data_IF_888728755865
#
_entry.id   IF_888728755865
#
_cell.length_a   1.000
_cell.length_b   1.000
_cell.length_c   1.000
_cell.angle_alpha   90.00
_cell.angle_beta   90.00
_cell.angle_gamma   90.00
#
_symmetry.space_group_name_H-M   'P 1'
#
loop_
_entity.id
_entity.type
_entity.pdbx_description
1 polymer ?
#
# COMPACT_ATOMS: atom_id res chain seq x y z
N UNK A 1 -10.28 4.05 10.33
CA UNK A 1 -11.07 3.45 9.58
C UNK A 1 -11.06 3.15 8.05
N UNK A 2 -11.04 2.26 8.01
CA UNK A 2 -11.34 1.71 6.53
C UNK A 2 -12.81 1.43 6.22
N UNK A 3 -13.29 1.59 4.73
CA UNK A 3 -14.77 1.47 4.52
C UNK A 3 -14.74 0.94 2.81
N UNK A 4 -15.84 0.08 2.01
CA UNK A 4 -15.78 -0.26 1.52
C UNK A 4 -16.63 0.39 0.35
N UNK A 5 -16.68 0.57 -0.98
CA UNK A 5 -17.46 1.41 -1.61
C UNK A 5 -17.53 0.58 -2.90
N UNK A 6 -18.97 0.58 -3.71
CA UNK A 6 -19.47 -0.17 -4.77
C UNK A 6 -19.05 0.73 -5.92
N UNK A 7 -18.15 0.63 -6.60
CA UNK A 7 -17.99 1.20 -7.73
C UNK A 7 -18.29 1.15 -9.39
N UNK A 8 -18.52 -0.32 -9.08
CA UNK A 8 -19.37 -0.92 -10.47
C UNK A 8 -20.21 -2.03 -10.50
N UNK A 9 -20.64 -2.71 -11.21
CA UNK A 9 -21.64 -4.07 -11.16
C UNK A 9 -21.01 -4.93 -10.01
N UNK A 10 -19.51 -5.38 -11.02
CA UNK A 10 -18.78 -6.37 -9.79
C UNK A 10 -17.24 -5.45 -9.83
N UNK A 11 -17.64 -4.49 -9.33
CA UNK A 11 -16.25 -3.87 -9.13
C UNK A 11 -16.16 -2.96 -8.00
N UNK A 12 -15.13 -2.98 -7.08
CA UNK A 12 -15.38 -2.18 -5.60
C UNK A 12 -13.64 -1.74 -5.55
N UNK A 13 -14.26 -0.67 -4.17
CA UNK A 13 -12.96 -0.30 -3.86
C UNK A 13 -12.71 -0.34 -2.10
N UNK A 14 -11.65 -0.05 -1.74
CA UNK A 14 -11.68 -0.09 -0.12
C UNK A 14 -11.03 1.86 -0.10
N UNK A 15 -11.89 2.39 0.65
CA UNK A 15 -11.34 3.97 1.26
C UNK A 15 -10.42 4.09 2.70
N UNK A 16 -9.58 4.47 3.21
CA UNK A 16 -9.19 4.83 4.14
C UNK A 16 -8.40 6.34 4.78
N UNK A 17 -8.39 6.35 5.71
CA UNK A 17 -7.40 7.74 5.97
C UNK A 17 -6.44 7.66 6.50
N UNK A 18 -5.39 7.85 5.93
CA UNK A 18 -3.82 8.26 6.26
C UNK A 18 -3.86 9.11 7.28
N UNK A 19 -2.51 9.31 8.04
CA UNK A 19 -1.99 9.91 9.34
C UNK A 19 -2.10 10.97 9.08
N UNK A 20 -1.89 11.79 7.87
CA UNK A 20 -2.06 13.82 7.65
C UNK A 20 -4.18 13.37 7.42
N UNK A 21 -5.03 12.84 7.76
CA UNK A 21 -6.34 13.23 7.09
C UNK A 21 -6.94 13.04 6.17
N UNK A 22 -6.06 12.58 4.99
CA UNK A 22 -6.47 12.41 3.82
C UNK A 22 -7.00 11.30 3.65
N UNK A 23 -8.00 10.93 2.26
CA UNK A 23 -8.69 9.82 2.29
C UNK A 23 -7.81 9.91 0.80
N UNK A 24 -7.29 7.98 1.14
CA UNK A 24 -7.17 7.43 -0.02
C UNK A 24 -7.73 6.51 -0.35
N UNK A 25 -7.92 5.40 -1.80
CA UNK A 25 -8.79 4.52 -2.15
C UNK A 25 -7.48 3.56 -3.01
N UNK A 26 -7.99 2.78 -2.70
CA UNK A 26 -7.72 0.81 -3.26
C UNK A 26 -8.66 0.38 -4.18
N UNK A 27 -8.52 0.02 -5.37
CA UNK A 27 -9.54 -0.38 -6.51
C UNK A 27 -9.12 -1.78 -6.75
N UNK A 28 -9.97 -2.53 -7.60
CA UNK A 28 -9.53 -3.58 -8.07
C UNK A 28 -10.10 -4.78 -7.51
N UNK A 29 -10.99 -4.85 -6.75
CA UNK A 29 -11.59 -6.15 -6.15
C UNK A 29 -12.80 -6.26 -6.95
N UNK A 30 -12.70 -7.71 -7.16
CA UNK A 30 -14.26 -8.09 -8.00
C UNK A 30 -15.57 -8.60 -7.10
N UNK A 31 -15.44 -8.52 -5.84
CA UNK A 31 -16.34 -8.82 -4.66
C UNK A 31 -16.31 -7.88 -3.78
N UNK A 32 -17.39 -7.87 -3.39
CA UNK A 32 -17.99 -7.22 -1.81
C UNK A 32 -16.51 -7.75 -0.53
N UNK A 33 -16.65 -9.21 -0.53
CA UNK A 33 -16.45 -10.07 0.31
C UNK A 33 -14.51 -9.76 0.39
N UNK A 34 -14.14 -9.77 -0.62
CA UNK A 34 -12.55 -9.49 -1.31
C UNK A 34 -12.03 -7.93 -1.04
N UNK A 35 -13.06 -7.15 -0.95
CA UNK A 35 -12.95 -5.63 -0.23
C UNK A 35 -12.73 -5.98 0.84
N UNK A 36 -14.20 -5.96 1.28
CA UNK A 36 -14.33 -6.25 3.06
C UNK A 36 -12.92 -6.78 4.09
N UNK A 37 -12.04 -8.41 3.42
CA UNK A 37 -11.64 -8.75 3.81
C UNK A 37 -10.05 -8.01 3.78
N UNK A 38 -9.89 -7.45 2.64
CA UNK A 38 -9.09 -6.69 2.94
C UNK A 38 -8.52 -5.48 3.49
N UNK A 39 -9.49 -4.39 3.74
CA UNK A 39 -10.16 -3.89 4.49
C UNK A 39 -9.55 -4.10 6.17
N UNK A 40 -10.55 -5.40 6.55
CA UNK A 40 -10.09 -5.99 7.48
C UNK A 40 -8.31 -6.44 8.28
N UNK A 41 -8.14 -7.01 7.21
CA UNK A 41 -6.36 -7.10 7.00
C UNK A 41 -5.67 -5.67 7.62
N UNK A 42 -6.01 -4.63 6.21
CA UNK A 42 -5.08 -3.61 6.29
C UNK A 42 -5.87 -2.89 7.88
N UNK A 43 -6.30 -3.03 8.22
CA UNK A 43 -6.97 -2.48 9.59
C UNK A 43 -6.10 -3.07 11.07
N UNK A 44 -6.05 -4.28 10.46
CA UNK A 44 -5.13 -5.38 11.83
C UNK A 44 -3.71 -5.08 11.42
N UNK A 45 -3.28 -4.64 10.49
CA UNK A 45 -1.74 -4.46 10.07
C UNK A 45 -1.57 -2.79 10.39
N UNK A 46 -2.31 -1.90 10.41
CA UNK A 46 -2.29 -0.62 10.84
C UNK A 46 -2.32 -0.81 12.59
N UNK A 47 -2.90 -1.86 12.99
CA UNK A 47 -3.05 -1.87 14.73
C UNK A 47 -1.20 -2.19 14.93
N UNK A 48 -1.13 -3.38 14.20
CA UNK A 48 0.52 -3.82 14.44
C UNK A 48 1.78 -2.79 14.29
N UNK A 49 1.49 -1.93 13.82
CA UNK A 49 2.24 -0.99 13.28
C UNK A 49 3.09 -1.22 12.05
N UNK A 50 2.34 -2.43 11.08
CA UNK A 50 3.25 -3.16 10.37
C UNK A 50 2.79 -2.71 8.57
N UNK A 51 2.13 -1.70 8.70
CA UNK A 51 1.01 -1.26 7.23
C UNK A 51 1.75 -0.38 6.76
N UNK A 52 2.46 -0.87 5.27
CA UNK A 52 2.73 0.00 4.38
C UNK A 52 1.78 0.59 3.52
N UNK A 53 1.27 1.59 3.26
CA UNK A 53 0.97 2.13 2.33
C UNK A 53 0.85 1.88 1.11
N UNK A 54 0.16 0.80 0.15
CA UNK A 54 0.50 0.64 -1.52
C UNK A 54 0.39 1.44 -2.15
N UNK A 55 -0.26 2.60 -2.06
CA UNK A 55 -0.36 4.13 -2.96
C UNK A 55 0.91 4.83 -2.71
N UNK A 56 1.60 5.29 -1.22
CA UNK A 56 2.82 5.56 -1.37
C UNK A 56 4.27 4.65 -1.30
N UNK A 57 3.91 3.45 -1.36
CA UNK A 57 4.68 2.62 -1.67
C UNK A 57 5.47 1.87 -2.60
N UNK A 58 4.97 2.47 -4.12
CA UNK A 58 4.74 2.28 -5.55
C UNK A 58 6.02 2.68 -5.88
N UNK A 59 7.32 2.38 -5.55
CA UNK A 59 8.61 2.80 -6.35
C UNK A 59 8.93 1.79 -7.35
N UNK A 60 8.80 2.40 -8.40
CA UNK A 60 9.51 1.61 -9.57
C UNK A 60 10.80 1.25 -9.07
N UNK A 61 10.85 -0.81 -9.34
CA UNK A 61 12.33 -1.34 -9.03
C UNK A 61 13.42 -0.59 -9.98
N UNK A 62 13.23 0.59 -11.14
CA UNK A 62 14.51 0.82 -11.34
C UNK A 62 15.36 2.21 -10.54
N UNK A 63 13.78 3.09 -10.40
CA UNK A 63 14.17 3.86 -9.47
C UNK A 63 14.76 3.67 -8.16
N UNK A 64 14.38 2.31 -7.30
CA UNK A 64 14.92 1.62 -6.24
C UNK A 64 16.58 1.46 -6.32
N UNK A 65 16.72 0.81 -7.25
CA UNK A 65 18.20 -0.06 -7.75
C UNK A 65 18.77 1.35 -7.99
N UNK A 66 18.87 2.71 -8.61
CA UNK A 66 19.57 3.46 -8.97
C UNK A 66 20.18 4.74 -7.65
N UNK A 67 19.02 3.99 -6.61
CA UNK A 67 19.24 4.83 -5.22
C UNK A 67 20.45 3.77 -4.48
N UNK A 68 20.31 2.61 -4.44
CA UNK A 68 20.61 1.58 -4.02
C UNK A 68 21.65 1.01 -4.34
N UNK A 69 21.95 0.88 -5.97
CA UNK A 69 23.31 0.37 -6.12
C UNK A 69 25.08 1.53 -5.93
N UNK A 70 24.78 2.80 -6.14
CA UNK A 70 25.82 3.58 -5.66
C UNK A 70 26.69 3.26 -4.06
N UNK A 71 25.37 3.02 -3.21
CA UNK A 71 25.79 3.00 -1.77
C UNK A 71 26.18 1.14 -1.48
N UNK A 72 26.17 0.18 -2.56
CA UNK A 72 26.33 -0.88 -2.27
C UNK A 72 28.19 -1.29 -2.82
N UNK A 73 28.48 -0.47 -3.75
CA UNK A 73 29.68 0.07 -4.31
C UNK A 73 30.28 0.41 -3.44
N UNK A 74 29.88 1.43 -2.66
CA UNK A 74 30.75 2.21 -1.46
C UNK A 74 31.12 1.39 -0.47
N UNK A 75 30.33 0.35 -0.05
CA UNK A 75 30.56 -0.48 0.99
C UNK A 75 31.96 -1.87 0.71
N UNK A 76 31.81 -2.17 -0.27
CA UNK A 76 32.80 -2.47 -1.30
C UNK A 76 34.49 -2.46 -0.88
N UNK A 77 34.59 -0.75 -1.26
CA UNK A 77 36.10 -0.16 -0.79
C UNK A 77 36.63 -0.05 0.75
N UNK A 78 35.84 -0.63 1.75
CA UNK A 78 36.00 -0.38 3.10
C UNK A 78 36.14 -1.56 3.82
N UNK A 79 36.28 -2.50 3.19
CA UNK A 79 36.04 -3.76 3.75
C UNK A 79 37.66 -4.38 3.02
#
# INVERSE_FOLDING_TARGET
>A
MAWVEQIGKRAWRVRYRNGDGTTLSLSGFRSRTAAEDFASDMETDRRRGVWLDPSGAAMPVAEWADRWVPTSSALSLLA
#
